data_IF_794593075976
#
_entry.id   IF_794593075976
#
_cell.length_a   1.000
_cell.length_b   1.000
_cell.length_c   1.000
_cell.angle_alpha   90.00
_cell.angle_beta   90.00
_cell.angle_gamma   90.00
#
_symmetry.space_group_name_H-M   'P 1'
#
loop_
_entity.id
_entity.type
_entity.pdbx_description
1 polymer ?
#
# COMPACT_ATOMS: atom_id res chain seq x y z
N UNK A 1 54.59 -103.61 20.10
CA UNK A 1 52.85 -103.09 21.03
C UNK A 1 53.65 -101.92 21.34
N UNK A 2 52.35 -101.09 20.37
CA UNK A 2 52.47 -99.87 21.03
C UNK A 2 51.82 -98.51 19.98
N UNK A 3 50.85 -99.25 18.94
CA UNK A 3 49.92 -98.51 18.20
C UNK A 3 48.72 -98.68 18.74
N UNK A 4 48.56 -98.61 19.84
CA UNK A 4 46.87 -98.43 20.69
C UNK A 4 46.78 -97.43 21.41
N UNK A 5 48.08 -97.20 22.12
CA UNK A 5 47.60 -95.66 23.02
C UNK A 5 48.05 -94.81 22.34
N UNK A 6 48.93 -94.41 21.13
CA UNK A 6 49.00 -93.34 20.11
C UNK A 6 47.14 -92.71 19.65
N UNK A 7 47.04 -93.63 19.27
CA UNK A 7 45.67 -94.05 18.30
C UNK A 7 44.55 -93.90 19.24
N UNK A 8 44.62 -93.43 20.88
CA UNK A 8 43.55 -93.25 21.62
C UNK A 8 43.79 -91.96 22.28
N UNK A 9 45.28 -91.38 22.03
CA UNK A 9 45.75 -90.44 22.65
C UNK A 9 45.40 -89.24 21.86
N UNK A 10 45.60 -89.28 20.41
CA UNK A 10 45.21 -88.47 19.69
C UNK A 10 44.13 -88.26 19.09
N UNK A 11 42.70 -89.35 19.68
CA UNK A 11 41.77 -89.21 19.68
C UNK A 11 40.68 -88.36 20.76
N UNK A 12 41.18 -88.40 21.69
CA UNK A 12 41.14 -87.86 23.20
C UNK A 12 41.64 -86.28 22.60
N UNK A 13 42.79 -85.91 21.94
CA UNK A 13 43.21 -84.67 21.93
C UNK A 13 42.22 -83.66 21.13
N UNK A 14 41.61 -84.46 19.84
CA UNK A 14 40.76 -83.81 18.71
C UNK A 14 39.69 -83.83 19.32
N UNK A 15 39.01 -84.77 19.96
CA UNK A 15 37.89 -84.53 20.97
C UNK A 15 37.67 -83.41 22.07
N UNK A 16 38.42 -82.99 22.67
CA UNK A 16 39.22 -82.05 23.27
C UNK A 16 39.31 -80.18 22.54
N UNK A 17 39.82 -80.60 21.52
CA UNK A 17 40.08 -79.44 20.79
C UNK A 17 39.01 -78.91 20.16
N UNK A 18 38.21 -80.11 19.37
CA UNK A 18 36.70 -79.57 18.96
C UNK A 18 35.98 -79.18 20.14
N UNK A 19 35.72 -79.71 21.42
CA UNK A 19 34.93 -79.00 22.02
C UNK A 19 35.40 -77.65 22.72
N UNK A 20 36.93 -77.16 22.79
CA UNK A 20 36.41 -76.11 23.12
C UNK A 20 36.85 -75.13 21.70
N UNK A 21 37.11 -75.60 20.49
CA UNK A 21 36.41 -75.07 19.39
C UNK A 21 34.98 -74.63 19.23
N UNK A 22 34.17 -75.05 19.50
CA UNK A 22 32.40 -75.46 19.73
C UNK A 22 32.49 -74.22 20.68
N UNK A 23 32.88 -74.51 21.86
CA UNK A 23 32.44 -73.32 22.83
C UNK A 23 32.94 -72.05 22.53
N UNK A 24 34.27 -71.90 21.95
CA UNK A 24 34.18 -70.28 21.49
C UNK A 24 33.38 -69.95 20.49
N UNK A 25 33.34 -70.77 19.42
CA UNK A 25 32.05 -70.77 18.47
C UNK A 25 30.72 -69.99 18.98
N UNK A 26 30.29 -70.82 20.13
CA UNK A 26 28.70 -70.71 20.66
C UNK A 26 28.99 -69.14 21.19
N UNK A 27 30.06 -69.33 22.30
CA UNK A 27 30.65 -68.18 23.07
C UNK A 27 30.40 -66.67 21.97
N UNK A 28 31.24 -66.88 20.48
CA UNK A 28 31.40 -65.89 20.46
C UNK A 28 29.72 -65.38 18.99
N UNK A 29 29.21 -66.74 19.23
CA UNK A 29 27.52 -66.47 18.10
C UNK A 29 26.58 -66.13 19.69
N UNK A 30 26.91 -66.07 20.58
CA UNK A 30 25.81 -65.85 21.76
C UNK A 30 26.51 -64.35 21.88
N UNK A 31 27.39 -63.64 22.11
CA UNK A 31 28.14 -62.28 22.16
C UNK A 31 27.56 -61.61 20.68
N UNK A 32 27.64 -61.71 19.47
CA UNK A 32 27.55 -61.96 18.44
C UNK A 32 25.68 -61.10 18.65
N UNK A 33 24.98 -62.17 18.70
CA UNK A 33 23.40 -61.77 18.79
C UNK A 33 23.18 -60.93 19.81
N UNK A 34 23.65 -60.43 20.90
CA UNK A 34 23.82 -59.47 21.56
C UNK A 34 23.75 -57.95 21.05
N UNK A 35 25.09 -58.57 20.62
CA UNK A 35 25.83 -57.15 20.00
C UNK A 35 24.57 -56.38 18.38
N UNK A 36 24.65 -57.60 17.63
CA UNK A 36 23.66 -57.09 16.69
C UNK A 36 21.91 -56.80 17.30
N UNK A 37 21.40 -57.27 18.50
CA UNK A 37 20.41 -56.96 18.66
C UNK A 37 20.38 -55.61 19.35
N UNK A 38 21.04 -54.94 19.88
CA UNK A 38 21.80 -54.42 20.41
C UNK A 38 21.82 -52.61 19.45
N UNK A 39 22.34 -53.54 18.27
CA UNK A 39 22.95 -52.49 17.09
C UNK A 39 21.34 -52.10 16.32
N UNK A 40 20.93 -53.37 16.19
CA UNK A 40 19.53 -52.68 15.65
C UNK A 40 18.12 -52.01 16.04
N UNK A 41 18.32 -52.27 17.58
CA UNK A 41 17.42 -51.32 18.55
C UNK A 41 18.27 -49.78 18.27
N UNK A 42 19.50 -49.58 18.25
CA UNK A 42 20.23 -48.77 18.11
C UNK A 42 19.76 -47.43 16.52
N UNK A 43 19.81 -48.52 15.96
CA UNK A 43 19.48 -48.23 14.25
C UNK A 43 18.41 -47.61 14.48
N UNK A 44 17.63 -48.82 14.48
CA UNK A 44 16.27 -48.58 14.75
C UNK A 44 15.48 -47.12 15.60
N UNK A 45 16.11 -46.69 16.94
CA UNK A 45 16.03 -45.30 17.80
C UNK A 45 16.68 -44.29 16.74
N UNK A 46 17.88 -44.48 15.98
CA UNK A 46 18.76 -43.28 15.20
C UNK A 46 17.10 -43.26 13.98
N UNK A 47 16.99 -43.90 13.32
CA UNK A 47 16.25 -43.87 12.21
C UNK A 47 14.78 -43.37 12.14
N UNK A 48 14.65 -43.62 13.89
CA UNK A 48 13.07 -42.97 13.87
C UNK A 48 13.73 -41.42 14.23
N UNK A 49 14.51 -40.76 14.81
CA UNK A 49 14.96 -39.68 15.22
C UNK A 49 15.43 -39.05 14.35
N UNK A 50 15.56 -39.29 13.48
CA UNK A 50 16.18 -39.11 11.36
C UNK A 50 14.77 -38.61 11.25
N UNK A 51 14.11 -39.59 11.20
CA UNK A 51 12.60 -39.04 10.49
C UNK A 51 11.30 -37.99 11.18
N UNK A 52 12.10 -37.77 12.09
CA UNK A 52 11.31 -37.16 13.52
C UNK A 52 11.75 -35.98 12.86
N UNK A 53 13.27 -35.84 12.91
CA UNK A 53 14.24 -34.13 12.51
C UNK A 53 13.85 -33.88 11.40
N UNK A 54 13.64 -34.94 10.36
CA UNK A 54 12.77 -34.56 9.02
C UNK A 54 11.61 -34.01 8.95
N UNK A 55 10.96 -34.66 9.52
CA UNK A 55 9.65 -34.36 9.86
C UNK A 55 8.77 -32.83 10.35
N UNK A 56 10.11 -32.84 11.64
CA UNK A 56 10.06 -30.93 12.01
C UNK A 56 10.63 -30.24 10.71
N UNK A 57 11.76 -30.40 10.60
CA UNK A 57 11.91 -29.67 9.22
C UNK A 57 10.99 -29.28 8.02
N UNK A 58 10.55 -30.48 7.87
CA UNK A 58 9.24 -30.19 6.86
C UNK A 58 7.80 -29.55 7.72
N UNK A 59 7.84 -29.69 8.30
CA UNK A 59 6.74 -28.89 9.20
C UNK A 59 6.63 -27.40 9.55
N UNK A 60 8.14 -26.97 9.86
CA UNK A 60 8.95 -25.46 9.65
C UNK A 60 9.04 -25.03 8.03
N UNK A 61 9.31 -25.69 7.14
CA UNK A 61 9.00 -25.40 5.84
C UNK A 61 7.75 -24.99 5.70
N UNK A 62 6.90 -26.06 5.52
CA UNK A 62 5.55 -25.74 5.17
C UNK A 62 4.51 -24.51 5.89
N UNK A 63 5.13 -24.68 7.18
CA UNK A 63 4.83 -23.22 8.18
C UNK A 63 5.40 -22.05 7.12
N UNK A 64 6.53 -22.00 7.54
CA UNK A 64 6.51 -20.50 6.63
C UNK A 64 6.55 -20.42 5.47
N UNK A 65 6.17 -21.37 4.00
CA UNK A 65 5.82 -20.96 2.95
C UNK A 65 3.98 -20.57 2.86
N UNK A 66 3.07 -21.22 4.04
CA UNK A 66 1.66 -21.13 4.61
C UNK A 66 2.21 -18.93 5.19
N UNK A 67 2.63 -19.18 5.82
CA UNK A 67 2.96 -17.87 6.41
C UNK A 67 3.18 -16.85 5.25
N UNK A 68 4.15 -17.16 4.88
CA UNK A 68 4.80 -16.20 3.48
C UNK A 68 3.66 -16.41 2.66
N UNK A 69 2.85 -16.95 2.29
CA UNK A 69 1.93 -16.96 1.11
C UNK A 69 0.13 -16.65 1.61
N UNK A 70 0.33 -16.20 2.79
CA UNK A 70 -0.94 -15.56 3.69
C UNK A 70 -0.62 -14.25 4.04
N UNK A 71 0.34 -13.70 4.07
CA UNK A 71 1.44 -12.25 4.25
C UNK A 71 1.22 -11.99 2.36
N UNK A 72 1.85 -12.75 1.42
CA UNK A 72 1.29 -12.27 0.10
C UNK A 72 0.32 -11.89 -0.49
N UNK A 73 -0.64 -12.87 0.31
CA UNK A 73 -2.43 -12.74 -0.29
C UNK A 73 -2.87 -11.39 0.27
N UNK A 74 -2.71 -11.48 1.66
CA UNK A 74 -3.14 -9.86 2.36
C UNK A 74 -2.72 -8.74 1.99
N UNK A 75 -1.26 -8.89 1.38
CA UNK A 75 -0.65 -7.94 0.63
C UNK A 75 -1.55 -7.50 -1.08
N UNK A 76 -1.53 -8.12 -1.20
CA UNK A 76 -2.43 -7.61 -3.26
C UNK A 76 -3.58 -7.41 -2.91
N UNK A 77 -4.14 -7.93 -2.07
CA UNK A 77 -5.93 -7.53 -1.60
C UNK A 77 -5.77 -6.25 -0.70
N UNK A 78 -4.52 -5.94 -0.17
CA UNK A 78 -4.39 -4.21 0.63
C UNK A 78 -4.28 -3.42 -1.15
N UNK A 79 -3.35 -3.62 -1.69
CA UNK A 79 -2.99 -3.05 -3.26
C UNK A 79 -4.02 -2.90 -4.01
N UNK A 80 -5.15 -3.86 -4.14
CA UNK A 80 -6.42 -4.37 -5.04
C UNK A 80 -7.50 -2.95 -4.60
N UNK A 81 -7.50 -3.55 -3.00
CA UNK A 81 -8.82 -2.56 -2.35
C UNK A 81 -8.39 -0.89 -2.51
N UNK A 82 -6.96 -0.07 -2.07
CA UNK A 82 -6.22 0.94 -2.86
C UNK A 82 -6.59 1.57 -3.84
N UNK A 83 -5.97 0.48 -4.91
CA UNK A 83 -6.32 1.17 -6.23
C UNK A 83 -7.71 1.27 -6.22
N UNK A 84 -8.84 0.02 -5.95
CA UNK A 84 -10.26 0.69 -6.01
C UNK A 84 -10.52 2.44 -5.58
N UNK A 85 -10.12 1.93 -4.24
CA UNK A 85 -10.36 3.38 -3.24
C UNK A 85 -10.28 4.88 -4.47
N UNK A 86 -8.51 4.60 -4.12
CA UNK A 86 -8.43 5.88 -5.37
C UNK A 86 -9.14 5.69 -6.39
N UNK A 87 -9.75 4.90 -7.34
CA UNK A 87 -10.34 5.28 -8.58
C UNK A 87 -12.04 5.61 -8.14
N UNK A 88 -12.50 5.13 -7.08
CA UNK A 88 -13.32 5.58 -6.57
C UNK A 88 -13.34 7.09 -6.00
N UNK A 89 -12.57 7.49 -5.23
CA UNK A 89 -12.30 8.84 -4.89
C UNK A 89 -12.09 10.13 -6.04
N UNK A 90 -11.50 9.74 -7.36
CA UNK A 90 -11.20 10.25 -8.65
C UNK A 90 -12.79 10.73 -9.35
N UNK A 91 -13.29 9.49 -9.63
CA UNK A 91 -14.50 9.56 -10.04
C UNK A 91 -15.57 10.31 -8.99
N UNK A 92 -15.62 10.22 -7.62
CA UNK A 92 -16.28 11.18 -7.17
C UNK A 92 -15.93 12.12 -7.21
N UNK A 93 -14.66 12.94 -7.19
CA UNK A 93 -13.77 14.15 -7.79
C UNK A 93 -14.46 15.07 -8.83
N UNK A 94 -14.61 13.89 -10.16
CA UNK A 94 -14.82 14.22 -11.33
C UNK A 94 -16.20 14.59 -11.45
N UNK A 95 -17.61 13.87 -10.79
CA UNK A 95 -18.39 13.85 -10.87
C UNK A 95 -19.19 15.08 -9.86
N UNK A 96 -18.17 15.36 -8.89
CA UNK A 96 -18.74 16.58 -8.36
C UNK A 96 -17.78 17.92 -9.42
N UNK A 97 -16.87 18.01 -10.06
CA UNK A 97 -16.75 19.23 -10.50
C UNK A 97 -17.42 19.56 -11.52
N UNK A 98 -17.92 18.34 -11.89
CA UNK A 98 -18.44 18.49 -13.84
C UNK A 98 -20.21 18.15 -13.65
N UNK A 99 -20.47 18.57 -12.11
CA UNK A 99 -22.09 18.44 -11.34
C UNK A 99 -22.72 19.97 -12.12
N UNK A 100 -23.67 19.97 -12.08
CA UNK A 100 -24.97 21.09 -12.62
C UNK A 100 -25.19 22.24 -11.44
N UNK A 101 -24.31 23.16 -12.04
CA UNK A 101 -23.78 24.31 -10.96
C UNK A 101 -25.60 24.80 -10.24
N UNK A 102 -26.60 24.70 -10.90
CA UNK A 102 -27.38 25.14 -10.42
C UNK A 102 -28.61 24.13 -9.91
N UNK A 103 -28.31 22.35 -9.57
CA UNK A 103 -28.90 21.40 -9.33
C UNK A 103 -28.08 21.55 -7.71
N UNK A 104 -28.32 22.32 -6.82
CA UNK A 104 -27.61 22.40 -5.43
C UNK A 104 -27.80 21.30 -4.61
N UNK A 105 -28.51 20.41 -4.78
CA UNK A 105 -28.72 18.80 -4.04
C UNK A 105 -27.89 17.86 -4.71
N UNK A 106 -27.77 17.90 -5.81
CA UNK A 106 -26.67 16.97 -6.94
C UNK A 106 -25.62 17.60 -6.64
N UNK A 107 -24.93 18.99 -6.42
CA UNK A 107 -23.78 19.43 -5.64
C UNK A 107 -23.26 18.88 -4.32
N UNK A 108 -24.57 19.29 -3.47
CA UNK A 108 -24.13 18.56 -2.35
C UNK A 108 -23.64 17.46 -1.76
N UNK A 109 -24.98 16.40 -2.79
CA UNK A 109 -24.55 14.84 -2.80
C UNK A 109 -23.16 14.65 -3.25
N UNK A 110 -22.96 15.04 -4.06
CA UNK A 110 -21.38 14.53 -4.93
C UNK A 110 -20.63 15.04 -3.64
N UNK A 111 -20.00 16.71 -3.54
CA UNK A 111 -19.39 16.83 -2.22
C UNK A 111 -19.37 15.77 -1.22
N UNK A 112 -20.32 14.99 -0.46
CA UNK A 112 -20.16 14.60 0.49
C UNK A 112 -19.52 13.28 0.07
N UNK A 113 -19.71 12.56 -1.15
CA UNK A 113 -19.45 11.72 -1.94
C UNK A 113 -17.54 11.64 -2.01
N UNK A 114 -17.57 12.85 -2.13
CA UNK A 114 -15.86 13.24 -2.59
C UNK A 114 -15.55 13.05 -0.77
N UNK A 115 -16.52 13.35 0.04
CA UNK A 115 -15.52 13.17 1.64
C UNK A 115 -15.84 12.03 1.95
N UNK A 116 -16.61 11.23 1.97
CA UNK A 116 -16.77 9.46 2.07
C UNK A 116 -15.74 8.80 1.34
N UNK A 117 -15.64 9.20 -0.09
CA UNK A 117 -14.06 8.56 -0.38
C UNK A 117 -13.06 8.93 -0.11
N UNK A 118 -12.54 10.50 0.39
CA UNK A 118 -11.55 10.35 0.16
C UNK A 118 -11.24 10.25 2.21
N UNK A 119 -12.15 10.05 2.82
CA UNK A 119 -11.73 9.66 4.39
C UNK A 119 -11.29 7.93 4.08
N UNK A 120 -12.61 7.48 3.54
CA UNK A 120 -12.01 5.54 3.13
C UNK A 120 -10.67 5.32 2.46
N UNK A 121 -9.90 5.92 1.37
CA UNK A 121 -8.64 6.17 0.95
C UNK A 121 -7.74 6.64 2.54
N UNK A 122 -8.07 7.36 2.81
CA UNK A 122 -6.84 7.54 4.14
C UNK A 122 -6.46 6.66 5.14
N UNK A 123 -7.75 5.57 5.17
CA UNK A 123 -7.56 4.87 6.04
C UNK A 123 -6.63 3.51 5.88
N UNK A 124 -6.48 3.31 4.46
CA UNK A 124 -5.38 2.54 3.96
C UNK A 124 -3.97 3.04 4.51
N UNK A 125 -3.52 4.39 4.80
CA UNK A 125 -2.21 4.65 4.77
C UNK A 125 -2.25 5.17 6.30
N UNK A 126 -1.78 4.31 7.01
CA UNK A 126 -1.03 4.18 8.42
C UNK A 126 0.18 5.40 8.62
N UNK A 127 0.82 5.86 9.84
CA UNK A 127 1.52 6.80 9.81
C UNK A 127 3.22 6.44 9.74
N UNK A 128 3.74 7.36 9.26
CA UNK A 128 5.38 7.03 8.65
C UNK A 128 6.08 6.44 9.66
N UNK A 129 6.79 5.33 9.46
CA UNK A 129 8.06 5.11 10.94
C UNK A 129 9.05 5.81 10.68
N UNK A 130 9.17 6.81 9.26
CA UNK A 130 10.33 7.95 9.60
C UNK A 130 9.66 8.75 8.75
N UNK A 131 9.63 10.25 9.29
CA UNK A 131 9.35 11.48 9.27
C UNK A 131 10.10 12.21 8.47
N UNK A 132 9.69 13.02 7.00
CA UNK A 132 10.35 13.87 6.20
C UNK A 132 9.69 14.51 5.63
N UNK A 133 10.14 16.43 5.83
CA UNK A 133 8.92 17.28 5.55
C UNK A 133 9.39 17.78 4.61
N UNK A 134 10.44 16.92 3.65
CA UNK A 134 10.53 17.51 2.38
C UNK A 134 10.38 15.82 1.19
N UNK A 135 8.90 15.38 0.97
CA UNK A 135 9.50 13.87 0.22
C UNK A 135 8.82 14.73 -0.79
N UNK A 136 9.38 13.95 -1.96
CA UNK A 136 8.78 13.62 -3.55
C UNK A 136 7.81 12.54 -3.77
N UNK A 137 6.61 12.83 -3.79
CA UNK A 137 5.39 11.81 -3.98
C UNK A 137 5.85 10.87 -5.12
N UNK A 138 6.60 11.58 -5.90
CA UNK A 138 6.77 11.05 -7.38
C UNK A 138 8.11 9.79 -7.65
N UNK A 139 8.71 10.34 -6.68
CA UNK A 139 9.99 9.82 -6.44
C UNK A 139 9.55 7.81 -6.84
N UNK A 140 10.07 7.42 -7.91
CA UNK A 140 10.36 6.07 -8.15
C UNK A 140 11.00 4.48 -7.21
N UNK A 141 11.63 4.82 -6.39
CA UNK A 141 13.06 4.18 -5.37
C UNK A 141 12.11 3.43 -4.43
N UNK A 142 11.03 4.10 -3.85
CA UNK A 142 10.40 3.83 -2.47
C UNK A 142 9.32 4.84 -1.97
N UNK A 143 8.82 4.23 -0.92
CA UNK A 143 7.16 5.02 -0.15
C UNK A 143 7.84 5.31 1.24
N UNK A 144 9.00 6.02 1.60
CA UNK A 144 9.42 6.25 2.90
C UNK A 144 8.88 7.46 2.93
N UNK A 145 8.00 7.49 3.94
CA UNK A 145 7.73 9.03 4.29
C UNK A 145 6.64 9.10 3.38
N UNK A 146 6.01 8.76 2.67
CA UNK A 146 5.02 9.01 1.49
C UNK A 146 3.37 9.12 2.26
N UNK A 147 3.10 8.19 3.26
CA UNK A 147 1.92 8.18 3.61
C UNK A 147 1.24 9.37 3.72
N UNK A 148 2.28 10.24 5.06
CA UNK A 148 1.60 11.34 5.53
C UNK A 148 1.31 12.24 4.56
N UNK A 149 2.40 12.57 3.76
CA UNK A 149 2.17 13.75 2.47
C UNK A 149 0.50 13.02 1.33
N UNK A 150 0.82 11.99 1.31
CA UNK A 150 -0.41 11.48 0.49
C UNK A 150 -1.63 11.86 1.13
N UNK A 151 -1.51 11.67 2.55
CA UNK A 151 -2.86 11.79 3.30
C UNK A 151 -3.17 13.63 3.27
N UNK A 152 -2.09 14.28 3.51
CA UNK A 152 -1.95 15.60 3.00
C UNK A 152 -2.77 16.02 1.57
N UNK A 153 -2.58 15.77 0.58
CA UNK A 153 -2.58 15.42 -0.58
C UNK A 153 -4.37 15.07 -0.74
N UNK A 154 -4.69 14.03 -0.52
CA UNK A 154 -6.30 13.76 -0.48
C UNK A 154 -6.65 15.15 0.66
N UNK A 155 -6.42 15.59 1.83
CA UNK A 155 -7.23 16.47 2.25
C UNK A 155 -7.25 17.91 1.70
N UNK A 156 -5.63 18.35 1.18
CA UNK A 156 -5.88 19.22 0.10
C UNK A 156 -7.13 19.29 -1.14
N UNK A 157 -7.39 18.08 -1.68
CA UNK A 157 -7.78 18.08 -2.70
C UNK A 157 -9.50 18.21 -2.50
N UNK A 158 -10.03 17.61 -1.23
CA UNK A 158 -11.10 18.00 -0.45
C UNK A 158 -10.97 19.40 -0.53
N UNK A 159 -10.47 19.63 0.24
CA UNK A 159 -10.58 21.45 0.45
C UNK A 159 -10.59 22.24 -0.93
N UNK A 160 -9.92 22.12 -2.07
CA UNK A 160 -10.21 22.49 -3.13
C UNK A 160 -11.33 22.12 -3.65
N UNK A 161 -12.16 21.17 -3.44
CA UNK A 161 -13.35 20.80 -3.74
C UNK A 161 -14.13 21.83 -3.38
N UNK A 162 -14.39 21.93 -1.88
CA UNK A 162 -15.04 22.82 -1.01
C UNK A 162 -15.27 24.14 -1.43
N UNK A 163 -14.09 24.95 -1.93
CA UNK A 163 -14.21 26.05 -2.63
C UNK A 163 -14.47 25.98 -4.36
N UNK A 164 -14.25 24.75 -4.71
CA UNK A 164 -14.49 25.12 -6.80
C UNK A 164 -16.25 25.26 -7.15
N UNK A 165 -17.12 25.49 -6.55
CA UNK A 165 -18.24 26.30 -7.13
C UNK A 165 -18.08 27.72 -6.56
N UNK A 166 -17.84 28.09 -5.29
CA UNK A 166 -17.64 29.29 -5.11
C UNK A 166 -16.32 30.34 -5.93
N UNK A 167 -15.73 29.40 -6.29
CA UNK A 167 -14.55 29.89 -7.35
C UNK A 167 -15.33 30.05 -8.54
N UNK A 168 -15.83 28.95 -8.83
CA UNK A 168 -16.51 29.55 -10.55
C UNK A 168 -17.39 30.62 -10.02
N UNK A 169 -18.38 30.91 -9.10
CA UNK A 169 -19.34 32.26 -9.04
C UNK A 169 -18.46 33.52 -9.13
N UNK A 170 -17.19 33.17 -8.31
CA UNK A 170 -16.29 34.90 -8.24
C UNK A 170 -15.67 34.55 -9.68
N UNK A 171 -15.54 33.66 -10.00
CA UNK A 171 -14.70 33.85 -11.76
C UNK A 171 -15.80 34.48 -12.64
N UNK A 172 -17.33 33.74 -12.56
CA UNK A 172 -18.23 35.04 -13.33
C UNK A 172 -18.39 35.94 -12.90
N UNK A 173 -18.70 36.72 -12.30
CA UNK A 173 -18.43 37.58 -11.51
C UNK A 173 -17.59 38.19 -11.88
N UNK A 174 -16.10 37.74 -12.30
CA UNK A 174 -14.54 38.41 -12.45
C UNK A 174 -14.71 38.85 -13.87
N UNK A 175 -15.34 37.86 -14.80
CA UNK A 175 -15.48 38.00 -16.42
C UNK A 175 -16.58 39.30 -16.39
N UNK A 176 -17.70 39.01 -15.64
CA UNK A 176 -18.45 40.22 -16.05
C UNK A 176 -18.32 41.57 -15.24
N UNK A 177 -17.24 42.10 -14.70
CA UNK A 177 -17.01 43.13 -13.97
C UNK A 177 -17.16 44.56 -15.20
N UNK A 178 -16.27 44.53 -16.09
CA UNK A 178 -16.36 45.70 -17.31
C UNK A 178 -17.93 45.48 -17.69
N UNK A 179 -18.35 44.72 -17.65
CA UNK A 179 -19.98 44.69 -18.14
C UNK A 179 -21.21 45.56 -17.03
N UNK A 180 -20.54 44.83 -15.89
CA UNK A 180 -21.26 45.53 -14.32
C UNK A 180 -20.74 46.83 -14.08
N UNK A 181 -19.85 47.19 -14.80
CA UNK A 181 -18.87 48.42 -14.61
C UNK A 181 -20.34 49.24 -15.89
N UNK A 182 -19.75 49.30 -17.15
CA UNK A 182 -20.96 49.80 -17.83
C UNK A 182 -22.40 49.67 -18.29
N UNK A 183 -22.79 49.03 -17.39
CA UNK A 183 -24.07 48.52 -17.32
C UNK A 183 -24.60 49.66 -15.91
N UNK A 184 -23.90 49.70 -15.11
CA UNK A 184 -24.07 50.56 -14.02
C UNK A 184 -24.14 52.03 -14.65
N UNK A 185 -23.18 52.54 -15.81
CA UNK A 185 -22.88 53.34 -16.27
C UNK A 185 -24.32 53.81 -17.25
N UNK A 186 -24.93 52.97 -17.74
CA UNK A 186 -26.38 53.40 -18.98
C UNK A 186 -27.67 53.81 -18.04
N UNK A 187 -27.64 52.87 -16.66
CA UNK A 187 -28.97 52.84 -15.39
C UNK A 187 -29.04 53.88 -14.67
N UNK A 188 -28.22 54.81 -14.70
CA UNK A 188 -28.74 56.32 -13.95
C UNK A 188 -29.94 56.90 -13.87
N UNK A 189 -30.62 56.25 -14.83
CA UNK A 189 -32.21 56.37 -14.51
C UNK A 189 -33.51 55.72 -14.48
N UNK A 190 -32.74 54.02 -14.45
CA UNK A 190 -33.70 53.37 -14.37
C UNK A 190 -33.79 52.15 -13.14
N UNK A 191 -31.92 51.64 -12.63
CA UNK A 191 -32.00 51.11 -11.59
C UNK A 191 -31.50 51.79 -10.09
N UNK A 192 -31.81 51.82 -8.90
CA UNK A 192 -31.89 52.53 -8.16
C UNK A 192 -30.43 52.72 -7.37
N UNK A 193 -30.00 52.15 -7.50
CA UNK A 193 -27.85 52.18 -6.92
C UNK A 193 -26.69 51.96 -7.40
N UNK A 194 -26.26 52.24 -8.32
CA UNK A 194 -24.80 51.54 -8.84
C UNK A 194 -23.82 52.23 -7.48
N UNK A 195 -23.32 51.12 -6.73
CA UNK A 195 -22.26 51.47 -5.97
C UNK A 195 -20.78 51.47 -6.52
N UNK A 196 -20.75 51.30 -7.76
CA UNK A 196 -19.57 51.44 -8.36
C UNK A 196 -18.53 53.22 -8.47
N UNK A 197 -19.35 53.95 -8.95
CA UNK A 197 -19.01 55.11 -9.04
C UNK A 197 -20.42 56.36 -8.40
N UNK A 198 -19.83 57.71 -8.26
CA UNK A 198 -20.92 58.77 -7.83
C UNK A 198 -21.97 59.32 -9.79
N UNK A 199 -22.84 59.02 -9.66
CA UNK A 199 -23.36 59.31 -10.62
C UNK A 199 -23.01 60.73 -11.43
N UNK A 200 -23.23 61.69 -10.30
CA UNK A 200 -22.96 63.19 -10.75
C UNK A 200 -21.42 63.16 -11.11
N UNK A 201 -20.50 62.24 -11.20
CA UNK A 201 -19.36 62.47 -11.86
C UNK A 201 -19.25 62.69 -13.04
N UNK A 202 -18.43 63.49 -13.80
CA UNK A 202 -18.10 63.73 -14.92
C UNK A 202 -17.81 62.08 -15.55
N UNK A 203 -18.25 61.91 -16.85
CA UNK A 203 -17.69 60.62 -17.71
C UNK A 203 -16.31 60.47 -17.55
N UNK A 204 -15.44 61.76 -17.39
CA UNK A 204 -14.05 60.97 -16.94
C UNK A 204 -13.67 60.87 -15.32
N UNK A 205 -14.09 60.94 -14.86
CA UNK A 205 -14.25 60.61 -13.36
C UNK A 205 -14.89 58.99 -12.94
N UNK A 206 -16.09 58.85 -13.80
CA UNK A 206 -16.81 57.54 -13.79
C UNK A 206 -15.66 56.87 -14.21
N UNK A 207 -15.00 57.00 -15.45
CA UNK A 207 -14.30 56.06 -15.70
C UNK A 207 -13.09 55.24 -14.90
N UNK A 208 -12.73 56.32 -14.40
CA UNK A 208 -11.41 56.49 -13.51
C UNK A 208 -11.94 55.50 -12.13
N UNK A 209 -12.71 55.94 -11.96
CA UNK A 209 -13.67 54.87 -11.07
C UNK A 209 -13.65 53.47 -11.54
N UNK A 210 -14.36 53.06 -12.23
CA UNK A 210 -15.15 51.90 -13.11
C UNK A 210 -13.23 51.29 -13.57
N UNK A 211 -12.20 51.73 -13.82
CA UNK A 211 -10.64 51.40 -13.97
C UNK A 211 -10.10 50.80 -12.52
N UNK A 212 -10.70 51.46 -11.33
CA UNK A 212 -10.15 51.34 -10.02
C UNK A 212 -10.56 49.95 -9.45
N UNK A 213 -12.15 50.12 -9.83
CA UNK A 213 -13.07 49.04 -9.20
C UNK A 213 -12.59 47.21 -9.88
N UNK A 214 -12.02 47.89 -11.42
CA UNK A 214 -11.92 46.69 -12.25
C UNK A 214 -10.39 46.01 -11.26
N UNK A 215 -9.49 46.82 -11.64
CA UNK A 215 -8.18 46.61 -11.35
C UNK A 215 -8.01 46.11 -9.64
N UNK A 216 -9.07 46.30 -8.66
CA UNK A 216 -8.39 46.28 -7.53
C UNK A 216 -9.68 44.89 -7.27
N UNK A 217 -10.56 44.38 -8.38
CA UNK A 217 -10.79 43.07 -8.02
C UNK A 217 -9.76 42.09 -8.95
N UNK A 218 -8.94 42.30 -9.80
CA UNK A 218 -8.08 41.69 -10.74
C UNK A 218 -7.41 40.75 -9.79
N UNK A 219 -6.63 41.05 -8.60
CA UNK A 219 -5.99 40.18 -7.96
C UNK A 219 -6.43 39.09 -7.16
N UNK A 220 -8.23 39.69 -6.59
CA UNK A 220 -9.11 38.57 -6.73
C UNK A 220 -9.29 37.28 -7.24
N UNK A 221 -9.58 37.82 -8.83
CA UNK A 221 -10.30 37.21 -10.10
C UNK A 221 -8.82 36.03 -10.08
N UNK A 222 -7.80 36.32 -10.22
CA UNK A 222 -6.40 35.48 -10.57
C UNK A 222 -6.08 34.79 -9.29
N UNK A 223 -6.62 35.23 -8.15
CA UNK A 223 -6.62 33.94 -6.64
C UNK A 223 -7.26 32.83 -7.20
N UNK A 224 -8.59 33.37 -7.02
CA UNK A 224 -9.51 32.11 -7.42
C UNK A 224 -9.25 31.18 -8.93
N UNK A 225 -8.86 31.73 -9.48
CA UNK A 225 -8.27 30.71 -11.05
C UNK A 225 -7.26 29.89 -10.48
N UNK A 226 -6.38 30.61 -9.38
CA UNK A 226 -5.18 29.45 -9.06
C UNK A 226 -5.24 28.96 -8.13
N UNK A 227 -6.56 29.08 -7.46
CA UNK A 227 -6.80 28.00 -6.56
C UNK A 227 -7.62 27.04 -7.36
N UNK A 228 -8.50 26.98 -8.24
CA UNK A 228 -9.24 25.77 -8.81
C UNK A 228 -7.96 25.17 -9.89
N UNK A 229 -7.40 25.97 -10.44
CA UNK A 229 -6.09 25.51 -11.34
C UNK A 229 -5.40 24.04 -10.50
N UNK A 230 -5.25 24.95 -9.45
CA UNK A 230 -4.31 23.76 -8.16
C UNK A 230 -5.04 22.44 -7.77
N UNK A 231 -6.41 22.54 -7.70
CA UNK A 231 -7.47 21.40 -7.19
C UNK A 231 -6.92 20.44 -8.63
N UNK A 232 -7.15 21.01 -10.12
CA UNK A 232 -6.85 20.22 -10.79
C UNK A 232 -5.41 19.42 -11.17
N UNK A 233 -4.37 20.33 -10.39
CA UNK A 233 -2.85 19.70 -10.05
C UNK A 233 -3.06 19.05 -9.54
N UNK A 234 -3.96 19.18 -8.28
CA UNK A 234 -3.40 17.89 -7.16
C UNK A 234 -4.34 16.98 -7.49
N UNK A 235 -5.00 16.88 -8.04
CA UNK A 235 -5.89 15.36 -8.65
C UNK A 235 -5.06 14.80 -9.83
N UNK A 236 -4.34 15.45 -10.55
CA UNK A 236 -3.27 14.36 -11.35
C UNK A 236 -1.86 14.29 -10.54
N UNK A 237 -1.64 14.83 -9.33
CA UNK A 237 -0.51 14.55 -8.65
C UNK A 237 -0.81 13.00 -7.34
N UNK A 238 -2.23 12.83 -7.34
CA UNK A 238 -2.45 12.01 -6.42
C UNK A 238 -2.81 11.02 -7.36
N UNK A 239 -3.21 10.98 -8.71
CA UNK A 239 -3.19 10.08 -9.71
C UNK A 239 -1.85 9.63 -10.02
N UNK A 240 -0.76 10.35 -9.99
CA UNK A 240 0.17 9.98 -10.75
C UNK A 240 1.17 9.33 -9.34
N UNK A 241 0.99 9.80 -8.29
CA UNK A 241 1.61 9.33 -6.48
C UNK A 241 1.42 7.92 -6.24
N UNK A 242 -0.23 7.77 -6.60
CA UNK A 242 -1.05 6.29 -6.12
C UNK A 242 -0.54 5.33 -7.24
N UNK A 243 -0.31 5.80 -8.90
CA UNK A 243 0.36 5.24 -9.77
C UNK A 243 1.65 4.52 -9.11
N UNK A 244 2.37 5.48 -9.04
CA UNK A 244 3.88 5.11 -8.86
C UNK A 244 3.87 4.24 -7.20
N UNK A 245 3.41 4.30 -6.11
CA UNK A 245 3.34 4.25 -4.67
C UNK A 245 2.64 2.79 -4.90
N UNK A 246 1.61 2.47 -5.63
CA UNK A 246 1.10 1.06 -5.79
C UNK A 246 2.02 0.46 -6.24
N UNK A 247 2.70 0.74 -7.16
CA UNK A 247 3.88 -0.28 -7.85
C UNK A 247 5.14 -0.16 -7.73
N UNK A 248 5.44 0.06 -6.86
CA UNK A 248 6.67 -0.28 -5.34
C UNK A 248 5.93 -1.48 -4.82
N UNK A 249 4.78 -1.22 -4.18
CA UNK A 249 4.33 -2.25 -3.20
C UNK A 249 3.45 -3.21 -4.10
N UNK A 250 3.33 -3.08 -5.38
CA UNK A 250 3.35 -4.41 -6.22
C UNK A 250 5.06 -5.45 -6.33
N UNK A 251 5.71 -4.76 -6.86
CA UNK A 251 7.07 -4.91 -6.69
C UNK A 251 7.86 -5.88 -5.31
N UNK A 252 8.11 -5.41 -4.25
CA UNK A 252 7.87 -5.53 -2.77
C UNK A 252 7.29 -6.56 -2.64
N UNK A 253 6.18 -6.65 -3.14
CA UNK A 253 5.19 -8.33 -3.08
C UNK A 253 5.52 -9.42 -4.07
N UNK A 254 6.30 -9.07 -5.17
CA UNK A 254 6.86 -9.93 -5.93
C UNK A 254 7.95 -11.04 -5.57
N UNK A 255 9.05 -9.69 -5.27
CA UNK A 255 10.62 -9.88 -4.62
C UNK A 255 10.15 -10.91 -3.37
N UNK A 256 9.42 -10.61 -2.55
CA UNK A 256 9.46 -11.97 -1.18
C UNK A 256 8.53 -13.20 -1.89
N UNK A 257 8.21 -13.26 -2.96
CA UNK A 257 7.79 -14.67 -3.62
C UNK A 257 8.22 -15.25 -4.30
N UNK A 258 10.01 -14.90 -4.46
CA UNK A 258 10.90 -15.29 -5.18
C UNK A 258 11.96 -16.28 -4.57
N UNK A 259 11.68 -15.95 -2.81
CA UNK A 259 12.28 -16.06 -1.69
C UNK A 259 12.02 -17.37 -1.09
#
# INVERSE_FOLDING_TARGET
>A
MDGGNATIIAAVIAAVASLVSAGIALYNAKDSKKGAAQRDEVNNRTNSEIAMFEQDAENKRNETQIDASVVWSARVEWIQNVRRETSDLLTAINNYIYSDENDVDLVKMNLMSVREKSNLLILYFGPDKVENDKVDLLNKGDNISKNQHIVKLIEDIYIGCCSYFINIKTMKTCNDLDSLCKSCRKSGSEYENCNIYNEHYSNQQQENECSSFINGNLAKCQCVAEQNNKLFSDVDMLTNAMRIYLKIEWNRTKERKDN
#
